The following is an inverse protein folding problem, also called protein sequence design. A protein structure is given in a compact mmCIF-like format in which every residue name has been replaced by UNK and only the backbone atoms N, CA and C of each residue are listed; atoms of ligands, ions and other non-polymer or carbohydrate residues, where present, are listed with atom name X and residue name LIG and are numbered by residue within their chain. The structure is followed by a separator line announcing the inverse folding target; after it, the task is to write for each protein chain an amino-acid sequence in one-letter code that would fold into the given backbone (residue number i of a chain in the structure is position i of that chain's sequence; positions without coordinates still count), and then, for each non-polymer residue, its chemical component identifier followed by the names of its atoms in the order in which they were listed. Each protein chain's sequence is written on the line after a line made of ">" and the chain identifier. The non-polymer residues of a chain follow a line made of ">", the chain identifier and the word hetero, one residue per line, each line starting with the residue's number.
data_IF_770150358353
#
_entry.id   IF_770150358353
#
_cell.length_a   1.000
_cell.length_b   1.000
_cell.length_c   1.000
_cell.angle_alpha   90.00
_cell.angle_beta   90.00
_cell.angle_gamma   90.00
#
_symmetry.space_group_name_H-M   'P 1'
#
loop_
_entity.id
_entity.type
_entity.pdbx_description
1 polymer ?
#
# COMPACT_ATOMS: atom_id res chain seq x y z
N UNK A 1 13.13 -15.94 6.93
CA UNK A 1 11.90 -16.45 6.17
C UNK A 1 12.31 -15.39 5.16
N UNK A 2 12.47 -15.87 3.87
CA UNK A 2 11.85 -14.56 2.45
C UNK A 2 10.54 -14.56 2.55
N UNK A 3 9.78 -13.44 3.09
CA UNK A 3 8.68 -12.58 2.89
C UNK A 3 8.20 -12.90 1.44
N UNK A 4 7.41 -14.32 1.27
CA UNK A 4 6.38 -14.34 0.23
C UNK A 4 6.04 -13.35 -0.64
N UNK A 5 6.05 -12.40 -1.28
CA UNK A 5 5.37 -11.32 -1.80
C UNK A 5 4.18 -11.40 -2.49
N UNK A 6 3.10 -10.33 -2.18
CA UNK A 6 1.74 -10.75 -2.68
C UNK A 6 1.16 -10.38 -4.25
N UNK A 7 0.34 -10.78 -4.80
CA UNK A 7 -0.02 -10.68 -6.32
C UNK A 7 -1.42 -9.96 -5.90
N UNK A 8 -1.90 -9.00 -6.39
CA UNK A 8 -2.76 -8.35 -6.86
C UNK A 8 -3.70 -7.94 -7.76
N UNK A 9 -4.79 -8.09 -7.69
CA UNK A 9 -5.56 -7.72 -8.54
C UNK A 9 -6.17 -6.44 -8.56
N UNK A 10 -6.78 -5.34 -9.68
CA UNK A 10 -7.49 -4.53 -9.58
C UNK A 10 -8.63 -4.78 -9.66
N UNK A 11 -9.47 -4.15 -8.39
CA UNK A 11 -10.74 -4.43 -8.43
C UNK A 11 -11.58 -3.27 -9.35
N UNK A 12 -12.83 -3.66 -9.90
CA UNK A 12 -13.61 -2.78 -10.31
C UNK A 12 -14.36 -1.83 -9.31
N UNK A 13 -13.96 -2.99 -7.88
CA UNK A 13 -14.82 -2.00 -6.63
C UNK A 13 -14.12 -0.83 -6.67
N UNK A 14 -14.78 0.73 -6.47
CA UNK A 14 -13.87 1.66 -6.03
C UNK A 14 -14.07 2.12 -4.52
N UNK A 15 -13.56 2.94 -4.23
CA UNK A 15 -13.18 3.86 -3.41
C UNK A 15 -14.07 5.04 -3.25
N UNK A 16 -14.92 5.05 -2.47
CA UNK A 16 -16.43 5.81 -2.26
C UNK A 16 -16.00 7.25 -1.84
N UNK A 17 -16.80 7.86 -1.56
CA UNK A 17 -16.54 9.15 -1.18
C UNK A 17 -17.33 9.88 -0.08
N UNK A 18 -16.97 10.37 0.93
CA UNK A 18 -16.68 10.93 2.41
C UNK A 18 -18.48 11.31 2.65
N UNK A 19 -19.34 11.74 1.40
CA UNK A 19 -21.13 12.10 1.51
C UNK A 19 -21.59 10.91 1.58
N UNK A 20 -20.96 9.43 1.76
CA UNK A 20 -21.84 8.39 2.09
C UNK A 20 -21.50 7.63 2.64
N UNK A 21 -19.76 7.14 2.71
CA UNK A 21 -18.98 6.91 3.85
C UNK A 21 -17.65 6.82 3.42
N UNK A 22 -17.01 7.74 4.18
CA UNK A 22 -15.87 8.14 4.46
C UNK A 22 -14.47 7.38 4.45
N UNK A 23 -13.83 6.89 3.47
CA UNK A 23 -12.94 6.04 3.39
C UNK A 23 -12.05 5.89 4.67
N UNK A 24 -11.43 6.83 5.00
CA UNK A 24 -10.92 7.53 6.33
C UNK A 24 -11.34 6.81 7.56
N UNK A 25 -12.38 6.56 7.44
CA UNK A 25 -13.11 5.96 8.80
C UNK A 25 -12.79 4.52 8.71
N UNK A 26 -12.09 4.04 9.86
CA UNK A 26 -11.77 2.82 10.23
C UNK A 26 -13.15 2.28 10.85
N UNK A 27 -14.26 1.77 9.79
CA UNK A 27 -15.67 1.16 10.79
C UNK A 27 -16.36 -0.01 10.60
N UNK A 28 -17.09 -0.66 10.79
CA UNK A 28 -17.39 -1.99 10.63
C UNK A 28 -18.35 -2.10 9.28
N UNK A 29 -18.07 -1.00 8.72
CA UNK A 29 -19.19 -0.70 6.99
C UNK A 29 -18.11 -1.24 5.87
N UNK A 30 -17.26 -2.58 5.89
CA UNK A 30 -16.61 -3.39 4.76
C UNK A 30 -17.08 -3.86 3.56
N UNK A 31 -18.04 -3.71 3.28
CA UNK A 31 -18.80 -4.65 2.21
C UNK A 31 -18.05 -4.16 0.88
N UNK A 32 -17.93 -3.16 0.63
CA UNK A 32 -17.02 -2.67 -0.89
C UNK A 32 -15.57 -3.37 -0.77
N UNK A 33 -14.85 -3.29 0.40
CA UNK A 33 -13.74 -4.28 0.66
C UNK A 33 -13.70 -5.76 -0.09
N UNK A 34 -14.94 -6.48 1.41
CA UNK A 34 -15.19 -7.35 0.82
C UNK A 34 -15.33 -7.88 -0.69
N UNK A 35 -15.93 -7.32 -1.10
CA UNK A 35 -16.36 -7.48 -2.32
C UNK A 35 -15.48 -7.65 -3.72
N UNK A 36 -14.53 -6.41 -3.20
CA UNK A 36 -13.42 -6.58 -3.98
C UNK A 36 -11.85 -7.51 -3.42
N UNK A 37 -12.20 -7.81 -2.59
CA UNK A 37 -11.11 -9.09 -1.76
C UNK A 37 -12.24 -10.39 -2.40
N UNK A 38 -13.29 -10.33 -2.66
CA UNK A 38 -13.70 -11.52 -3.32
C UNK A 38 -13.29 -11.90 -4.83
N UNK A 39 -13.11 -10.38 -5.43
CA UNK A 39 -12.89 -10.56 -7.06
C UNK A 39 -11.50 -10.76 -7.10
N UNK A 40 -10.40 -10.26 -6.18
CA UNK A 40 -9.22 -11.06 -5.97
C UNK A 40 -8.88 -12.16 -5.99
N UNK A 41 -9.29 -12.90 -5.46
CA UNK A 41 -9.45 -14.22 -4.47
C UNK A 41 -9.60 -15.03 -6.04
N UNK A 42 -11.00 -14.67 -7.08
CA UNK A 42 -11.57 -15.24 -8.01
C UNK A 42 -10.95 -15.08 -9.27
N UNK A 43 -9.93 -13.90 -9.02
CA UNK A 43 -8.99 -14.02 -10.21
C UNK A 43 -7.47 -14.42 -9.67
N UNK A 44 -7.68 -15.28 -9.03
CA UNK A 44 -6.32 -16.23 -8.29
C UNK A 44 -4.95 -15.29 -7.47
N UNK A 45 -5.54 -13.82 -7.27
CA UNK A 45 -4.69 -13.08 -6.32
C UNK A 45 -4.90 -13.20 -4.87
N UNK A 46 -3.79 -12.68 -4.14
CA UNK A 46 -3.97 -12.56 -2.71
C UNK A 46 -4.56 -11.51 -2.12
N UNK A 47 -5.14 -10.45 -2.99
CA UNK A 47 -5.45 -8.79 -2.19
C UNK A 47 -5.84 -7.82 -3.33
N UNK A 48 -7.00 -7.26 -3.25
CA UNK A 48 -7.63 -6.27 -4.04
C UNK A 48 -6.71 -4.99 -3.90
N UNK A 49 -6.16 -4.34 -5.64
CA UNK A 49 -5.71 -2.91 -5.13
C UNK A 49 -7.09 -2.11 -5.67
N UNK A 50 -7.27 -1.14 -4.94
CA UNK A 50 -8.71 -0.20 -5.31
C UNK A 50 -8.08 1.26 -6.18
N UNK A 51 -9.47 1.60 -6.72
CA UNK A 51 -9.10 2.79 -7.11
C UNK A 51 -9.97 3.88 -6.41
N UNK A 52 -9.80 4.89 -6.39
CA UNK A 52 -10.76 6.27 -6.30
C UNK A 52 -11.74 6.50 -7.09
N UNK A 53 -12.70 7.57 -6.91
CA UNK A 53 -13.86 7.83 -8.09
C UNK A 53 -13.07 8.27 -9.33
N UNK A 54 -11.94 8.80 -9.07
CA UNK A 54 -11.43 9.45 -9.94
C UNK A 54 -10.51 8.65 -11.11
N UNK A 55 -10.36 7.37 -10.78
CA UNK A 55 -9.82 6.30 -11.63
C UNK A 55 -8.15 6.29 -11.09
N UNK A 56 -8.18 7.20 -9.99
CA UNK A 56 -6.56 7.20 -9.23
C UNK A 56 -6.15 5.76 -8.64
N UNK A 57 -5.06 5.39 -8.56
CA UNK A 57 -4.65 4.22 -7.01
C UNK A 57 -4.86 4.54 -5.44
N UNK A 58 -5.78 4.43 -5.14
CA UNK A 58 -6.21 4.69 -3.59
C UNK A 58 -5.36 3.82 -2.57
N UNK A 59 -5.96 2.52 -2.48
CA UNK A 59 -4.87 1.49 -1.43
C UNK A 59 -5.66 0.33 -1.97
N UNK A 60 -5.66 -0.47 -1.25
CA UNK A 60 -6.29 -2.21 -1.28
C UNK A 60 -7.01 -2.83 0.00
N UNK A 61 -7.85 -3.56 -0.35
CA UNK A 61 -9.00 -3.60 0.78
C UNK A 61 -8.54 -4.13 2.28
N UNK A 62 -7.52 -4.17 2.78
CA UNK A 62 -7.31 -4.42 4.17
C UNK A 62 -5.51 -3.43 4.32
N UNK A 63 -4.72 -3.15 3.19
CA UNK A 63 -3.65 -2.51 3.67
C UNK A 63 -3.29 -1.55 2.46
N UNK A 64 -2.84 -0.16 2.92
CA UNK A 64 -2.40 1.12 2.47
C UNK A 64 -1.43 0.51 1.18
N UNK A 65 -1.02 0.44 -0.04
CA UNK A 65 -0.49 0.59 -1.45
C UNK A 65 0.73 1.89 -1.36
N UNK A 66 1.52 1.44 -2.19
CA UNK A 66 3.24 2.23 -2.64
C UNK A 66 3.53 1.56 -3.16
N UNK A 67 3.96 2.23 -4.37
CA UNK A 67 4.85 2.09 -5.44
C UNK A 67 6.47 2.57 -4.90
N UNK A 68 7.56 2.56 -5.55
CA UNK A 68 8.76 3.06 -6.12
C UNK A 68 9.14 3.35 -7.23
N UNK A 69 9.66 4.76 -8.06
CA UNK A 69 9.95 4.52 -9.16
C UNK A 69 11.38 5.64 -8.98
N UNK A 70 12.72 5.09 -9.72
CA UNK A 70 13.79 5.54 -9.21
C UNK A 70 14.10 5.62 -7.82
N UNK A 71 14.43 6.73 -7.00
CA UNK A 71 14.46 6.98 -5.70
C UNK A 71 13.64 7.60 -5.21
N UNK A 72 12.22 7.55 -5.51
CA UNK A 72 10.89 8.09 -5.20
C UNK A 72 9.98 7.00 -4.41
N UNK A 73 9.18 7.19 -3.66
CA UNK A 73 8.29 6.41 -2.45
C UNK A 73 7.00 6.80 -2.93
N UNK A 74 5.86 6.68 -3.70
CA UNK A 74 4.35 7.35 -4.20
C UNK A 74 4.25 6.39 -3.39
N UNK A 75 2.63 7.05 -2.66
CA UNK A 75 1.65 6.54 -2.27
C UNK A 75 0.03 7.04 -2.40
N UNK A 76 -0.93 7.22 -2.47
CA UNK A 76 -2.20 7.63 -2.77
C UNK A 76 -2.31 9.24 -1.47
N UNK A 77 -2.85 9.97 -2.29
CA UNK A 77 -3.51 11.52 -1.19
C UNK A 77 -3.99 11.30 0.21
N UNK A 78 -4.18 10.00 0.72
CA UNK A 78 -5.08 9.97 1.72
C UNK A 78 -6.75 10.03 1.33
N UNK A 79 -6.71 10.84 0.58
CA UNK A 79 -8.13 11.43 0.14
C UNK A 79 -9.38 10.21 -0.02
N UNK A 80 -8.99 8.82 -0.37
CA UNK A 80 -9.93 7.81 -0.61
C UNK A 80 -8.99 6.50 -0.03
N UNK A 81 -8.43 6.44 1.21
CA UNK A 81 -8.36 5.26 1.97
C UNK A 81 -8.15 5.82 3.72
N UNK A 82 -8.12 4.78 4.56
CA UNK A 82 -7.92 4.65 5.42
C UNK A 82 -6.39 5.31 5.73
N UNK A 83 -6.67 5.85 6.74
CA UNK A 83 -5.38 6.58 6.81
C UNK A 83 -4.47 5.54 8.31
N UNK A 84 -3.86 5.02 7.55
CA UNK A 84 -2.93 3.72 8.62
C UNK A 84 -1.94 4.29 9.00
N UNK A 85 -1.40 3.78 10.48
CA UNK A 85 -1.23 4.09 11.12
C UNK A 85 0.73 3.86 10.36
N UNK A 86 0.42 2.18 10.26
CA UNK A 86 2.14 2.23 9.29
C UNK A 86 2.45 3.18 8.02
N UNK A 87 1.27 2.98 7.48
CA UNK A 87 1.62 4.58 6.20
C UNK A 87 1.77 5.67 6.85
N UNK A 88 1.26 6.26 7.78
CA UNK A 88 2.04 7.52 8.50
C UNK A 88 3.78 7.49 8.80
N UNK A 89 3.96 6.52 9.68
CA UNK A 89 5.07 5.84 9.67
C UNK A 89 6.23 5.93 8.98
N UNK A 90 6.04 5.10 7.79
CA UNK A 90 6.28 4.99 6.88
C UNK A 90 6.98 6.19 6.03
N UNK A 91 6.08 7.31 5.77
CA UNK A 91 6.41 8.14 5.25
C UNK A 91 6.53 9.00 6.62
N UNK A 92 6.92 9.22 7.27
CA UNK A 92 7.42 10.12 8.14
C UNK A 92 9.06 9.63 8.10
N UNK A 93 9.14 8.61 8.65
CA UNK A 93 10.51 7.66 8.41
C UNK A 93 11.54 7.85 7.30
N UNK A 94 10.59 7.63 6.36
CA UNK A 94 10.98 8.03 4.51
C UNK A 94 11.73 9.18 4.69
N UNK A 95 10.76 9.96 4.96
CA UNK A 95 11.23 11.62 4.88
C UNK A 95 12.31 11.97 5.81
N UNK A 96 12.20 11.47 7.01
CA UNK A 96 13.29 12.07 7.85
C UNK A 96 14.71 11.43 7.52
N UNK A 97 14.55 10.44 6.66
CA UNK A 97 16.07 9.14 5.98
C UNK A 97 16.45 10.08 4.63
N UNK A 98 15.38 11.20 4.40
CA UNK A 98 15.93 11.70 3.43
C UNK A 98 15.76 10.84 1.98
N UNK A 99 14.81 10.17 2.01
CA UNK A 99 14.30 9.77 0.94
C UNK A 99 12.53 10.69 0.92
N UNK A 100 12.54 10.75 -1.09
CA UNK A 100 11.67 11.51 -1.00
C UNK A 100 10.52 10.68 -1.67
N UNK A 101 9.25 10.94 -0.77
CA UNK A 101 7.83 10.31 -0.27
C UNK A 101 6.76 11.27 -0.63
N UNK A 102 5.96 10.78 -2.00
CA UNK A 102 5.24 11.90 -2.42
C UNK A 102 3.80 11.40 -2.20
N UNK A 103 2.76 12.19 -1.46
CA UNK A 103 1.61 11.83 -1.46
C UNK A 103 0.57 12.22 -2.60
N UNK A 104 0.24 11.48 -3.77
CA UNK A 104 -0.20 12.30 -4.78
C UNK A 104 -0.55 11.38 -5.67
N UNK A 105 -1.62 11.42 -6.69
CA UNK A 105 -2.33 10.99 -7.83
C UNK A 105 -1.49 10.34 -8.71
N UNK A 106 -2.18 8.82 -8.84
CA UNK A 106 -1.23 7.84 -9.90
C UNK A 106 -2.00 7.11 -10.53
N UNK A 107 -1.26 6.62 -11.50
CA UNK A 107 -2.53 5.84 -12.43
C UNK A 107 -1.64 4.42 -12.44
N UNK A 108 -3.05 3.09 -12.76
CA UNK A 108 -2.81 1.94 -12.77
C UNK A 108 -1.22 1.67 -13.78
N UNK A 109 -0.82 2.33 -14.63
CA UNK A 109 0.44 2.47 -15.79
C UNK A 109 1.36 2.88 -14.97
N UNK A 110 1.13 3.52 -14.22
CA UNK A 110 2.50 4.09 -13.27
C UNK A 110 2.88 2.86 -12.52
N UNK A 111 1.72 2.24 -11.84
CA UNK A 111 1.89 0.98 -10.75
C UNK A 111 2.30 -0.36 -11.82
N UNK A 112 2.21 0.06 -13.11
CA UNK A 112 3.02 -1.48 -13.78
C UNK A 112 4.39 -0.99 -14.20
N UNK A 113 4.28 0.01 -14.09
CA UNK A 113 5.99 1.06 -14.20
C UNK A 113 6.98 0.99 -13.19
N UNK A 114 6.64 0.36 -12.46
CA UNK A 114 7.00 0.70 -10.81
C UNK A 114 8.48 0.03 -10.67
N UNK A 115 9.66 -0.03 -10.05
CA UNK A 115 11.09 -0.81 -9.73
C UNK A 115 10.38 -1.45 -8.73
N UNK A 116 9.58 -1.43 -7.72
CA UNK A 116 9.08 -1.60 -6.42
C UNK A 116 7.53 -1.59 -6.16
N UNK A 117 7.06 -2.49 -5.44
CA UNK A 117 5.71 -2.30 -4.65
C UNK A 117 5.73 -2.98 -3.27
N UNK A 118 5.06 -2.27 -2.74
CA UNK A 118 4.56 -2.71 -1.64
C UNK A 118 3.60 -2.24 -0.68
N UNK A 119 2.82 -3.17 0.00
CA UNK A 119 1.78 -2.63 0.79
C UNK A 119 2.12 -3.01 2.92
N UNK A 120 1.68 -1.78 3.29
CA UNK A 120 1.22 -1.53 4.80
C UNK A 120 0.42 -1.90 5.56
N UNK A 121 0.66 -3.18 6.50
CA UNK A 121 -0.65 -3.19 7.51
C UNK A 121 0.56 -3.60 8.66
N UNK A 122 -0.88 -4.13 9.80
CA UNK A 122 -0.49 -3.61 11.25
C UNK A 122 0.32 -5.15 11.72
N UNK A 123 0.16 -5.84 10.91
CA UNK A 123 0.60 -7.43 11.38
C UNK A 123 1.93 -7.61 10.07
N UNK A 124 2.03 -7.26 9.04
CA UNK A 124 2.94 -7.40 7.96
C UNK A 124 3.99 -6.78 8.14
N UNK A 125 3.61 -5.11 8.25
CA UNK A 125 5.03 -4.25 8.47
C UNK A 125 4.89 -3.65 6.65
N UNK A 126 6.14 -4.17 6.10
CA UNK A 126 5.86 -3.48 4.81
C UNK A 126 5.77 -4.91 3.76
N UNK A 127 5.12 -5.72 3.12
CA UNK A 127 4.93 -6.82 2.24
C UNK A 127 5.22 -6.48 1.11
N UNK A 128 5.96 -6.82 0.25
CA UNK A 128 6.60 -6.73 -1.12
C UNK A 128 5.06 -7.22 -2.00
N UNK A 129 4.82 -6.58 -3.05
CA UNK A 129 4.09 -6.89 -3.96
C UNK A 129 4.53 -7.43 -5.89
N UNK A 130 4.63 -8.43 -5.63
CA UNK A 130 5.21 -9.05 -6.60
C UNK A 130 4.78 -8.79 -7.92
N UNK A 131 3.52 -8.95 -7.88
CA UNK A 131 2.29 -8.59 -9.60
C UNK A 131 1.32 -8.04 -8.98
N UNK A 132 1.19 -7.60 -10.26
CA UNK A 132 -0.02 -6.69 -10.26
C UNK A 132 -1.26 -7.02 -11.34
N UNK A 133 -2.29 -7.56 -11.67
CA UNK A 133 -2.83 -7.94 -12.67
C UNK A 133 -2.20 -8.42 -13.88
N UNK A 134 -1.40 -9.70 -13.25
CA UNK A 134 -1.09 -10.98 -13.68
C UNK A 134 0.97 -10.15 -14.44
N UNK A 135 0.70 -8.99 -14.40
CA UNK A 135 2.62 -8.03 -14.60
C UNK A 135 3.16 -8.20 -13.42
N UNK A 136 4.45 -8.88 -13.52
CA UNK A 136 5.33 -8.68 -12.38
C UNK A 136 5.63 -7.35 -12.50
N UNK A 137 5.59 -6.79 -10.98
CA UNK A 137 6.77 -5.50 -10.88
C UNK A 137 7.85 -5.69 -10.17
N UNK A 138 8.35 -4.86 -11.29
CA UNK A 138 10.36 -4.89 -11.44
C UNK A 138 10.63 -6.49 -11.78
N UNK A 139 11.13 -7.12 -10.49
CA UNK A 139 11.98 -8.54 -10.63
C UNK A 139 11.14 -9.30 -9.82
N UNK A 140 10.19 -8.95 -9.29
CA UNK A 140 8.90 -10.30 -9.01
C UNK A 140 10.06 -10.30 -7.93
N UNK A 141 10.38 -9.68 -7.00
CA UNK A 141 11.18 -9.79 -5.34
C UNK A 141 11.24 -8.66 -4.80
N UNK A 142 11.47 -8.72 -3.48
CA UNK A 142 11.63 -7.39 -2.24
C UNK A 142 13.21 -6.85 -3.64
N UNK A 143 12.56 -5.33 -3.10
CA UNK A 143 13.47 -4.32 -3.80
C UNK A 143 13.95 -4.04 -3.00
N UNK A 144 15.16 -2.83 -2.99
CA UNK A 144 16.32 -2.38 -2.34
C UNK A 144 15.31 -1.19 -1.50
N UNK A 145 14.76 -0.57 -1.67
CA UNK A 145 13.87 0.95 -1.47
C UNK A 145 13.10 -0.16 0.14
N UNK A 146 12.23 -0.82 -0.75
CA UNK A 146 11.27 -1.52 0.44
C UNK A 146 12.02 -2.11 1.38
N UNK A 147 13.12 -2.51 1.21
CA UNK A 147 14.19 -2.92 2.46
C UNK A 147 14.75 -2.36 3.23
N UNK A 148 14.77 -1.19 2.74
CA UNK A 148 15.48 0.89 3.43
C UNK A 148 14.28 0.65 4.07
N UNK A 149 13.42 0.83 4.25
CA UNK A 149 11.74 1.64 4.74
C UNK A 149 11.65 0.55 5.52
N UNK A 150 11.56 -1.19 5.68
CA UNK A 150 11.24 -2.20 6.43
C UNK A 150 12.63 -2.16 7.83
N UNK A 151 13.97 -1.77 7.06
CA UNK A 151 14.78 -1.54 8.24
C UNK A 151 14.60 -0.47 9.25
N UNK A 152 14.32 0.73 8.45
CA UNK A 152 13.87 2.45 9.29
C UNK A 152 12.49 2.24 9.83
N UNK A 153 11.31 1.45 9.89
CA UNK A 153 10.62 0.52 10.41
C UNK A 153 10.45 0.07 11.74
N UNK A 154 11.00 -0.94 11.67
CA UNK A 154 11.66 -2.04 12.49
C UNK A 154 12.31 -0.90 13.74
N UNK A 155 13.37 -0.33 13.36
CA UNK A 155 13.94 0.99 14.23
C UNK A 155 13.28 1.77 14.80
N UNK A 156 12.31 2.76 14.18
CA UNK A 156 11.19 3.58 14.59
C UNK A 156 10.45 2.71 15.80
N UNK A 157 9.53 1.41 15.54
CA UNK A 157 8.83 0.61 16.61
C UNK A 157 9.77 0.61 18.00
N UNK A 158 11.28 -0.15 17.37
CA UNK A 158 12.29 -0.18 18.78
C UNK A 158 12.10 1.09 19.34
N UNK A 159 12.29 2.15 18.94
CA UNK A 159 12.74 3.90 19.35
C UNK A 159 11.61 3.73 20.20
N UNK A 160 10.41 3.62 19.85
CA UNK A 160 9.25 4.28 20.30
C UNK A 160 8.92 3.26 21.63
N UNK A 161 9.24 2.07 21.65
CA UNK A 161 8.73 0.88 22.47
C UNK A 161 10.11 1.32 24.16
N UNK A 162 11.16 1.70 23.48
CA UNK A 162 12.36 1.66 24.30
C UNK A 162 12.34 3.12 25.16
N UNK A 163 11.42 4.44 24.61
CA UNK A 163 11.14 5.61 24.93
C UNK A 163 9.98 5.40 26.35
N UNK A 164 9.33 4.43 26.11
CA UNK A 164 8.30 3.97 27.12
C UNK A 164 8.47 3.22 28.34
N UNK A 165 9.30 3.08 28.37
CA UNK A 165 9.86 1.83 29.57
C UNK A 165 11.05 2.91 30.53
#
# INVERSE_FOLDING_TARGET
>A
MTATGVRLFTSTVRRGSPDYLDPRLNCHSKLHEVIALIQALEAGADEALMLDIHGFVSTCNATNFFIVRGQEVWTSTGQYCMNGITRGMVITLGRRAGIPVYEKNFSLTDVYDADEAFVTGTFGGLTPVISVDGRTIGNGQLGAMTQRLTALYRAGIEAEVGASS
#
